data_IF_440523512880
#
_entry.id   IF_440523512880
#
_cell.length_a   1.000
_cell.length_b   1.000
_cell.length_c   1.000
_cell.angle_alpha   90.00
_cell.angle_beta   90.00
_cell.angle_gamma   90.00
#
_symmetry.space_group_name_H-M   'P 1'
#
loop_
_entity.id
_entity.type
_entity.pdbx_description
1 polymer ?
#
# COMPACT_ATOMS: atom_id res chain seq x y z
N UNK A 1 20.16 -8.29 7.19
CA UNK A 1 19.02 -7.99 5.53
C UNK A 1 20.03 -7.53 5.04
N UNK A 2 20.75 -7.53 4.04
CA UNK A 2 21.12 -7.31 2.72
C UNK A 2 20.62 -6.38 1.55
N UNK A 3 20.95 -5.99 0.74
CA UNK A 3 20.07 -5.26 -0.24
C UNK A 3 19.76 -6.52 -0.91
N UNK A 4 20.08 -7.80 -1.36
CA UNK A 4 19.24 -8.79 -2.32
C UNK A 4 18.97 -9.85 -1.60
N UNK A 5 19.04 -9.96 -0.42
CA UNK A 5 17.90 -10.58 0.90
C UNK A 5 16.58 -9.37 0.91
N UNK A 6 16.39 -8.04 0.78
CA UNK A 6 15.49 -7.03 0.94
C UNK A 6 14.65 -7.22 -0.56
N UNK A 7 15.29 -7.24 -1.38
CA UNK A 7 14.37 -7.41 -2.96
C UNK A 7 13.81 -8.50 -2.78
N UNK A 8 14.89 -9.76 -2.63
CA UNK A 8 14.14 -11.08 -2.42
C UNK A 8 12.71 -10.99 -1.47
N UNK A 9 12.80 -10.62 -0.28
CA UNK A 9 12.05 -10.49 0.63
C UNK A 9 11.20 -9.53 0.27
N UNK A 10 10.73 -8.36 -0.71
CA UNK A 10 10.11 -7.32 -1.35
C UNK A 10 9.36 -8.20 -1.98
N UNK A 11 10.26 -8.97 -2.96
CA UNK A 11 9.45 -10.26 -4.40
C UNK A 11 8.53 -11.11 -3.38
N UNK A 12 9.33 -11.99 -2.80
CA UNK A 12 8.01 -12.77 -1.91
C UNK A 12 6.71 -12.27 -0.91
N UNK A 13 7.02 -11.00 -0.74
CA UNK A 13 5.97 -10.36 0.20
C UNK A 13 4.85 -9.82 -1.44
N UNK A 14 5.53 -9.33 -2.25
CA UNK A 14 4.62 -9.24 -3.23
C UNK A 14 3.66 -10.86 -3.90
N UNK A 15 4.69 -11.74 -4.28
CA UNK A 15 3.96 -12.70 -4.62
C UNK A 15 2.62 -13.63 -3.46
N UNK A 16 3.04 -13.08 -2.23
CA UNK A 16 2.36 -13.57 -0.99
C UNK A 16 0.72 -12.95 -1.25
N UNK A 17 0.82 -11.52 -1.26
CA UNK A 17 -0.31 -10.82 -1.36
C UNK A 17 -0.98 -11.58 -2.53
N UNK A 18 -0.75 -11.36 -3.88
CA UNK A 18 -1.33 -11.93 -4.93
C UNK A 18 -2.19 -13.69 -4.38
N UNK A 19 -1.43 -14.50 -3.75
CA UNK A 19 -1.75 -16.00 -3.15
C UNK A 19 -2.62 -14.95 -1.82
N UNK A 20 -3.12 -14.34 -1.45
CA UNK A 20 -3.56 -14.18 0.15
C UNK A 20 -5.17 -14.40 -0.36
N UNK A 21 -5.65 -15.23 0.55
CA UNK A 21 -6.96 -16.09 0.65
C UNK A 21 -7.50 -16.31 1.90
N UNK A 22 -6.81 -15.78 2.47
CA UNK A 22 -7.52 -14.95 3.97
C UNK A 22 -6.65 -14.02 4.71
N UNK A 23 -7.92 -13.45 5.80
CA UNK A 23 -7.32 -12.26 6.36
C UNK A 23 -6.54 -12.61 7.11
N UNK A 24 -5.49 -13.81 7.92
CA UNK A 24 -4.25 -13.47 8.47
C UNK A 24 -3.66 -13.81 7.79
N UNK A 25 -3.61 -14.30 6.39
CA UNK A 25 -2.53 -14.10 5.62
C UNK A 25 -2.61 -12.59 5.10
N UNK A 26 -3.75 -11.97 4.97
CA UNK A 26 -3.74 -10.76 4.40
C UNK A 26 -2.80 -9.56 5.31
N UNK A 27 -2.85 -10.25 6.95
CA UNK A 27 -2.08 -9.05 7.75
C UNK A 27 -0.98 -9.95 8.21
N UNK A 28 -0.34 -11.05 7.34
CA UNK A 28 0.84 -11.07 7.80
C UNK A 28 1.58 -10.62 7.05
N UNK A 29 1.32 -10.31 5.71
CA UNK A 29 1.74 -9.54 4.03
C UNK A 29 1.72 -7.79 4.55
N UNK A 30 0.63 -7.71 5.56
CA UNK A 30 0.38 -6.15 5.85
C UNK A 30 2.20 -5.64 6.72
N UNK A 31 2.28 -6.84 7.76
CA UNK A 31 3.16 -6.53 8.54
C UNK A 31 4.85 -6.91 8.23
N UNK A 32 4.78 -7.54 7.51
CA UNK A 32 6.39 -8.15 6.30
C UNK A 32 6.31 -6.74 5.48
N UNK A 33 5.36 -5.93 5.14
CA UNK A 33 5.36 -4.67 3.67
C UNK A 33 5.93 -3.65 5.22
N UNK A 34 5.39 -3.43 6.51
CA UNK A 34 5.42 -2.24 7.24
C UNK A 34 7.21 -2.71 7.58
N UNK A 35 7.67 -4.28 7.98
CA UNK A 35 8.82 -4.18 8.85
C UNK A 35 9.96 -3.87 7.18
N UNK A 36 9.79 -4.16 6.20
CA UNK A 36 10.69 -4.02 4.45
C UNK A 36 10.40 -2.17 4.82
N UNK A 37 9.13 -1.84 4.96
CA UNK A 37 9.55 -0.23 4.95
C UNK A 37 10.16 0.25 6.14
N UNK A 38 9.52 -0.08 6.61
CA UNK A 38 10.80 0.34 7.83
C UNK A 38 12.44 0.32 7.73
N UNK A 39 12.78 -0.92 7.40
CA UNK A 39 14.16 -1.44 6.86
C UNK A 39 14.54 -0.68 5.90
N UNK A 40 14.07 -0.38 5.02
CA UNK A 40 14.43 0.57 4.18
C UNK A 40 14.50 2.41 4.38
N UNK A 41 14.19 2.82 5.21
CA UNK A 41 14.26 3.63 6.15
C UNK A 41 15.45 3.57 6.68
N UNK A 42 15.63 2.85 7.59
CA UNK A 42 16.64 2.87 8.91
C UNK A 42 17.73 2.18 8.25
N UNK A 43 17.94 2.20 6.89
CA UNK A 43 19.38 1.56 5.90
C UNK A 43 19.17 3.08 5.05
N UNK A 44 18.50 3.98 5.39
CA UNK A 44 18.94 5.06 4.08
C UNK A 44 18.69 4.98 2.39
N UNK A 45 17.39 3.85 2.28
CA UNK A 45 17.36 3.60 1.04
C UNK A 45 16.67 4.35 0.04
N UNK A 46 16.65 4.66 -1.28
CA UNK A 46 16.08 5.26 -2.23
C UNK A 46 14.88 5.72 -1.37
N UNK A 47 13.40 6.81 -1.67
CA UNK A 47 12.07 6.80 -1.06
C UNK A 47 11.63 6.06 -1.89
N UNK A 48 11.52 5.50 -3.07
CA UNK A 48 11.34 4.77 -4.56
C UNK A 48 11.39 3.81 -3.70
N UNK A 49 12.04 2.96 -3.47
CA UNK A 49 11.90 1.49 -2.02
C UNK A 49 11.48 1.54 -1.32
N UNK A 50 11.35 2.59 -0.28
CA UNK A 50 10.09 2.56 0.64
C UNK A 50 8.72 2.79 0.02
N UNK A 51 8.32 3.41 -0.37
CA UNK A 51 7.10 3.64 -0.94
C UNK A 51 6.53 2.37 -2.52
N UNK A 52 7.64 1.79 -2.51
CA UNK A 52 7.25 0.14 -3.24
C UNK A 52 6.82 -0.90 -1.91
N UNK A 53 7.18 -0.47 -0.82
CA UNK A 53 6.80 -1.11 0.17
C UNK A 53 5.74 -0.61 1.15
N UNK A 54 5.32 0.40 0.70
CA UNK A 54 4.17 1.09 1.33
C UNK A 54 3.30 0.58 0.31
N UNK A 55 3.56 0.60 -0.91
CA UNK A 55 2.24 0.09 -2.09
C UNK A 55 1.91 -1.49 -1.93
N UNK A 56 3.09 -2.11 -1.43
CA UNK A 56 2.45 -3.75 -0.97
C UNK A 56 1.59 -3.74 0.23
N UNK A 57 1.88 -2.62 1.07
CA UNK A 57 0.88 -2.43 2.11
C UNK A 57 -0.32 -1.80 2.22
N UNK A 58 -0.76 -0.93 1.33
CA UNK A 58 -1.82 -0.48 0.91
C UNK A 58 -2.72 -1.92 -0.27
N UNK A 59 -1.67 -2.72 -0.55
CA UNK A 59 -2.63 -3.87 -1.22
C UNK A 59 -3.23 -4.63 -0.08
N UNK A 60 -2.27 -4.86 0.62
CA UNK A 60 -2.45 -5.96 1.96
C UNK A 60 -3.66 -5.34 2.25
N UNK A 61 -3.63 -4.05 2.79
CA UNK A 61 -5.15 -3.45 3.74
C UNK A 61 -6.45 -3.66 2.83
N UNK A 62 -6.04 -3.19 1.60
CA UNK A 62 -6.96 -3.31 0.90
C UNK A 62 -7.65 -4.91 0.65
N UNK A 63 -6.77 -5.75 0.87
CA UNK A 63 -7.53 -7.26 0.53
C UNK A 63 -8.10 -7.42 2.15
N UNK A 64 -7.34 -7.21 3.51
CA UNK A 64 -8.27 -7.25 4.91
C UNK A 64 -9.25 -6.81 4.54
N UNK A 65 -9.13 -5.40 4.29
CA UNK A 65 -10.94 -5.06 4.13
C UNK A 65 -11.43 -5.13 3.41
N UNK A 66 -11.84 -5.71 2.04
CA UNK A 66 -12.33 -6.87 0.88
C UNK A 66 -13.25 -8.27 2.05
N UNK A 67 -11.48 -8.69 2.56
CA UNK A 67 -12.11 -10.10 3.59
C UNK A 67 -13.13 -9.53 4.26
N UNK A 68 -13.14 -8.72 5.17
CA UNK A 68 -13.80 -8.35 6.59
C UNK A 68 -14.90 -8.34 6.43
N UNK A 69 -15.10 -7.14 5.16
CA UNK A 69 -16.32 -6.94 4.86
C UNK A 69 -17.11 -8.07 4.48
N UNK A 70 -16.66 -8.77 3.86
CA UNK A 70 -17.45 -10.00 3.15
C UNK A 70 -17.77 -10.89 4.23
N UNK A 71 -16.92 -11.65 5.02
CA UNK A 71 -16.87 -12.12 6.60
C UNK A 71 -17.76 -11.39 7.61
N UNK A 72 -18.09 -10.00 7.65
CA UNK A 72 -19.01 -9.33 8.25
C UNK A 72 -20.53 -9.15 7.91
N UNK A 73 -20.69 -9.21 6.40
CA UNK A 73 -22.01 -9.42 5.51
C UNK A 73 -22.47 -10.59 6.48
N UNK A 74 -21.70 -11.56 6.46
CA UNK A 74 -22.47 -13.15 6.80
C UNK A 74 -22.25 -13.24 8.66
N UNK A 75 -21.92 -12.26 9.22
CA UNK A 75 -21.96 -12.64 10.53
C UNK A 75 -22.85 -11.46 11.40
N UNK A 76 -22.68 -10.58 10.98
CA UNK A 76 -23.58 -8.86 11.49
C UNK A 76 -24.56 -9.57 11.84
N UNK A 77 -25.15 -9.77 13.11
CA UNK A 77 -26.45 -9.51 13.74
C UNK A 77 -28.00 -10.68 13.52
N UNK A 78 -26.87 -12.10 13.08
CA UNK A 78 -27.70 -13.23 12.98
C UNK A 78 -27.44 -13.74 14.60
N UNK A 79 -28.49 -13.75 15.61
CA UNK A 79 -28.68 -14.59 16.83
C UNK A 79 -28.06 -15.84 16.52
N UNK A 80 -26.18 -16.46 16.14
CA UNK A 80 -26.46 -17.37 15.20
C UNK A 80 -26.31 -18.34 16.88
N UNK A 81 -27.29 -19.68 16.81
CA UNK A 81 -27.21 -20.51 18.09
C UNK A 81 -26.04 -20.75 18.81
N UNK A 82 -26.74 -21.00 19.74
CA UNK A 82 -25.91 -21.09 21.07
C UNK A 82 -24.00 -22.19 20.53
N UNK A 83 -23.46 -21.26 21.06
CA UNK A 83 -22.05 -22.44 21.10
C UNK A 83 -20.94 -22.14 19.97
N UNK A 84 -21.55 -21.26 19.55
CA UNK A 84 -19.80 -20.72 18.08
C UNK A 84 -19.17 -19.20 18.49
N UNK A 85 -17.79 -19.45 18.73
CA UNK A 85 -17.34 -18.06 18.79
C UNK A 85 -17.63 -17.01 17.66
N UNK A 86 -18.11 -15.46 17.48
CA UNK A 86 -18.35 -14.86 17.05
C UNK A 86 -16.83 -14.62 16.19
N UNK A 87 -16.71 -14.91 14.96
CA UNK A 87 -15.62 -14.62 14.15
C UNK A 87 -15.72 -12.94 14.39
N UNK A 88 -14.56 -11.98 14.47
CA UNK A 88 -14.72 -10.56 14.75
C UNK A 88 -13.37 -10.04 14.18
N UNK A 89 -13.09 -8.51 13.34
CA UNK A 89 -12.39 -7.71 13.68
C UNK A 89 -10.74 -8.22 14.99
N UNK A 90 -11.76 -8.18 16.29
CA UNK A 90 -10.33 -8.35 17.61
C UNK A 90 -10.04 -9.80 17.74
N UNK A 91 -10.52 -10.60 16.74
CA UNK A 91 -9.92 -12.26 16.68
C UNK A 91 -8.61 -12.08 15.11
N UNK A 92 -8.81 -11.29 14.85
CA UNK A 92 -7.44 -10.82 14.14
C UNK A 92 -6.81 -9.65 14.45
N UNK A 93 -6.47 -9.63 15.87
CA UNK A 93 -5.87 -8.22 16.81
C UNK A 93 -6.09 -6.71 15.61
N UNK A 94 -7.28 -6.82 15.06
CA UNK A 94 -7.31 -5.71 14.49
C UNK A 94 -8.32 -4.48 15.48
N UNK A 95 -7.89 -3.39 15.94
CA UNK A 95 -8.74 -2.23 16.98
C UNK A 95 -9.56 -1.61 15.52
N UNK A 96 -10.78 -1.33 16.32
CA UNK A 96 -11.42 -0.13 15.74
C UNK A 96 -11.20 0.48 14.55
N UNK A 97 -10.07 1.62 15.31
CA UNK A 97 -9.50 2.46 14.81
C UNK A 97 -8.65 1.89 13.61
N UNK A 98 -7.87 0.63 13.62
CA UNK A 98 -7.36 0.59 12.83
C UNK A 98 -7.92 0.04 11.24
N UNK A 99 -9.13 -0.88 11.89
CA UNK A 99 -10.41 -1.11 10.81
C UNK A 99 -11.10 0.13 10.00
N UNK A 100 -10.98 1.29 10.93
CA UNK A 100 -12.01 2.41 9.97
C UNK A 100 -11.00 3.16 9.35
N UNK A 101 -9.72 3.57 9.59
CA UNK A 101 -8.75 3.64 8.61
C UNK A 101 -8.75 2.92 7.55
N UNK A 102 -8.33 1.76 7.33
CA UNK A 102 -8.15 0.78 6.52
C UNK A 102 -9.40 0.63 5.46
N UNK A 103 -10.54 0.70 6.18
CA UNK A 103 -12.26 0.67 5.38
C UNK A 103 -12.06 2.47 4.25
N UNK A 104 -11.27 3.20 4.90
CA UNK A 104 -11.21 4.07 3.89
C UNK A 104 -10.28 4.35 3.33
N UNK A 105 -9.28 3.83 3.02
CA UNK A 105 -7.94 3.38 2.52
C UNK A 105 -8.48 2.80 1.46
N UNK A 106 -8.89 1.50 1.70
CA UNK A 106 -9.60 0.56 0.77
C UNK A 106 -10.83 1.25 -0.24
N UNK A 107 -11.38 2.66 0.06
CA UNK A 107 -12.47 2.75 -0.45
C UNK A 107 -11.47 3.62 -1.67
N UNK A 108 -10.21 3.66 -1.86
CA UNK A 108 -9.45 4.62 -2.70
C UNK A 108 -9.38 3.68 -3.96
N UNK A 109 -9.51 3.77 -5.11
CA UNK A 109 -9.60 3.70 -6.67
C UNK A 109 -8.03 3.64 -6.54
N UNK A 110 -7.87 1.94 -7.19
CA UNK A 110 -6.49 1.64 -7.54
C UNK A 110 -5.73 2.76 -8.28
N UNK A 111 -6.32 3.19 -9.56
CA UNK A 111 -5.25 4.58 -10.37
C UNK A 111 -5.60 6.09 -9.43
N UNK A 112 -6.14 6.22 -8.35
CA UNK A 112 -6.04 7.36 -7.50
C UNK A 112 -4.48 7.05 -6.69
N UNK A 113 -4.66 5.70 -6.45
CA UNK A 113 -3.38 5.27 -5.20
C UNK A 113 -1.98 5.05 -6.27
N UNK A 114 -1.65 4.82 -7.86
CA UNK A 114 -1.01 5.31 -8.59
C UNK A 114 -0.79 6.67 -8.84
N UNK A 115 -1.67 7.72 -9.29
CA UNK A 115 -1.37 8.77 -9.55
C UNK A 115 -0.61 9.05 -8.15
N UNK A 116 -1.17 9.11 -6.79
CA UNK A 116 -0.44 9.55 -5.73
C UNK A 116 0.68 8.98 -5.60
N UNK A 117 1.04 7.58 -5.97
CA UNK A 117 2.35 7.32 -6.24
C UNK A 117 3.36 8.07 -6.78
N UNK A 118 2.93 8.26 -8.04
CA UNK A 118 4.17 8.76 -8.63
C UNK A 118 3.96 10.10 -8.76
N UNK A 119 2.76 10.95 -8.15
CA UNK A 119 3.25 12.33 -7.86
C UNK A 119 4.13 12.61 -6.26
N UNK A 120 4.52 11.54 -5.46
CA UNK A 120 5.40 11.88 -4.44
C UNK A 120 6.48 11.06 -5.03
N UNK A 121 6.44 9.93 -6.04
CA UNK A 121 7.94 9.69 -6.36
C UNK A 121 8.21 10.96 -6.67
N UNK A 122 8.11 11.63 -7.75
CA UNK A 122 8.58 12.45 -8.86
C UNK A 122 8.88 13.69 -8.02
N UNK A 123 8.07 13.80 -6.59
CA UNK A 123 8.12 15.19 -5.69
C UNK A 123 10.05 14.60 -4.76
N UNK A 124 10.00 13.33 -4.10
CA UNK A 124 11.66 12.90 -4.03
C UNK A 124 10.42 12.84 -1.97
N UNK A 125 9.11 12.58 -2.12
CA UNK A 125 8.48 12.29 -1.24
C UNK A 125 8.02 11.11 -0.53
N UNK A 126 7.63 10.87 0.85
CA UNK A 126 7.60 9.94 1.31
C UNK A 126 5.94 9.54 1.19
N UNK A 127 5.63 8.08 0.37
CA UNK A 127 4.12 8.00 0.73
C UNK A 127 3.21 7.75 2.02
N UNK A 128 2.23 8.69 2.42
CA UNK A 128 1.60 8.07 3.74
C UNK A 128 0.07 8.09 3.46
N UNK A 129 -0.07 6.71 4.51
CA UNK A 129 -1.57 6.73 4.36
C UNK A 129 -2.59 7.91 4.69
N UNK A 130 -1.95 8.95 5.40
CA UNK A 130 -2.47 9.90 5.63
C UNK A 130 -2.32 11.10 4.40
N UNK A 131 -1.43 11.11 3.70
CA UNK A 131 -1.00 11.71 2.38
C UNK A 131 -2.15 11.18 1.49
N UNK A 132 -2.31 10.25 1.08
CA UNK A 132 -3.21 9.24 0.35
C UNK A 132 -4.02 9.64 0.20
N UNK A 133 -4.94 9.85 1.69
CA UNK A 133 -6.42 10.29 1.94
C UNK A 133 -6.16 11.88 1.81
N UNK A 134 -5.75 12.28 2.36
CA UNK A 134 -6.24 13.89 1.97
C UNK A 134 -5.62 14.22 0.38
N UNK A 135 -4.74 13.85 -0.50
CA UNK A 135 -5.11 13.89 -1.77
C UNK A 135 -6.03 13.59 -2.43
N UNK A 136 -6.21 12.24 -1.97
CA UNK A 136 -7.91 11.85 -2.12
C UNK A 136 -9.13 12.63 -2.50
N UNK A 137 -9.34 13.08 -1.02
CA UNK A 137 -10.27 14.34 -0.24
C UNK A 137 -10.28 15.18 -1.21
N UNK A 138 -9.37 15.91 -1.35
CA UNK A 138 -9.13 17.07 -2.46
C UNK A 138 -9.40 17.09 -4.12
N UNK A 139 -9.13 15.64 -4.34
CA UNK A 139 -10.04 15.28 -5.53
C UNK A 139 -11.41 15.34 -6.02
N UNK A 140 -11.91 14.67 -4.61
CA UNK A 140 -13.23 14.76 -4.44
C UNK A 140 -13.67 16.12 -4.85
N UNK A 141 -13.16 16.92 -3.27
CA UNK A 141 -13.62 18.46 -3.78
C UNK A 141 -13.55 19.07 -4.76
N UNK A 142 -12.66 18.62 -5.78
CA UNK A 142 -12.71 20.01 -7.02
C UNK A 142 -13.12 19.20 -8.23
N UNK A 143 -14.08 18.00 -7.96
CA UNK A 143 -14.55 17.03 -8.79
C UNK A 143 -16.05 17.32 -8.81
N UNK A 144 -16.87 17.43 -7.73
CA UNK A 144 -18.31 17.20 -7.80
C UNK A 144 -18.92 18.71 -8.69
N UNK A 145 -19.48 18.02 -9.90
CA UNK A 145 -20.37 18.57 -10.98
C UNK A 145 -21.00 17.48 -11.81
N UNK A 146 -20.25 16.42 -12.01
CA UNK A 146 -20.43 15.16 -12.54
C UNK A 146 -20.67 13.58 -12.07
N UNK A 147 -22.01 13.77 -11.83
CA UNK A 147 -22.66 12.27 -12.05
C UNK A 147 -22.46 11.36 -12.69
N UNK A 148 -21.67 10.52 -11.90
CA UNK A 148 -21.56 8.71 -12.69
C UNK A 148 -21.06 8.18 -11.20
N UNK A 149 -22.10 7.70 -10.92
CA UNK A 149 -22.13 6.59 -9.51
C UNK A 149 -21.10 5.15 -10.32
N UNK A 150 -19.92 5.41 -10.23
CA UNK A 150 -19.10 3.78 -10.46
C UNK A 150 -19.08 3.48 -8.74
N UNK A 151 -19.86 2.67 -8.71
CA UNK A 151 -19.91 1.80 -7.21
C UNK A 151 -18.36 1.20 -7.30
N UNK A 152 -17.49 1.21 -6.05
CA UNK A 152 -16.25 0.76 -5.89
C UNK A 152 -16.01 -0.69 -5.80
N UNK A 153 -15.88 -1.59 -6.70
CA UNK A 153 -15.88 -2.66 -7.09
C UNK A 153 -14.47 -2.95 -6.71
N UNK A 154 -14.34 -3.15 -5.01
CA UNK A 154 -12.54 -3.49 -4.72
C UNK A 154 -13.02 -5.15 -4.65
N UNK A 155 -12.59 -5.21 -6.40
CA UNK A 155 -11.89 -6.62 -6.57
C UNK A 155 -10.41 -6.51 -6.79
N UNK A 156 -10.23 -7.93 -5.72
CA UNK A 156 -8.85 -8.16 -5.08
C UNK A 156 -7.90 -8.10 -6.42
N UNK A 157 -7.24 -7.32 -6.49
CA UNK A 157 -5.97 -7.28 -7.46
C UNK A 157 -5.67 -7.86 -8.16
N UNK A 158 -5.61 -8.26 -9.75
CA UNK A 158 -4.47 -9.14 -10.23
C UNK A 158 -3.47 -7.99 -10.15
N UNK A 159 -2.70 -8.22 -9.16
CA UNK A 159 -1.34 -7.07 -8.28
C UNK A 159 -0.12 -7.22 -9.32
N UNK A 160 -0.04 -7.80 -10.59
CA UNK A 160 0.04 -8.27 -11.41
C UNK A 160 0.54 -7.74 -13.24
N UNK A 161 1.74 -6.55 -12.89
CA UNK A 161 2.28 -7.07 -13.97
C UNK A 161 2.98 -5.79 -14.64
N UNK A 162 2.44 -4.86 -13.93
CA UNK A 162 3.52 -3.28 -14.22
C UNK A 162 4.34 -2.78 -13.83
N UNK A 163 4.41 -3.00 -12.21
CA UNK A 163 5.99 -2.87 -11.78
C UNK A 163 6.95 -3.71 -11.79
N UNK A 164 6.65 -4.81 -11.45
CA UNK A 164 8.08 -6.04 -11.79
C UNK A 164 8.76 -5.73 -13.13
N UNK A 165 7.97 -5.34 -13.78
CA UNK A 165 8.88 -4.64 -15.57
C UNK A 165 9.90 -3.75 -15.13
N UNK A 166 9.82 -2.63 -14.54
CA UNK A 166 10.47 -1.42 -14.14
C UNK A 166 11.43 -0.99 -13.74
N UNK A 167 11.67 -2.21 -12.48
CA UNK A 167 12.61 -2.63 -12.07
C UNK A 167 14.33 -3.43 -12.93
N UNK A 168 13.40 -4.28 -13.74
CA UNK A 168 14.12 -5.35 -14.85
C UNK A 168 14.80 -4.35 -15.73
N UNK A 169 14.19 -3.29 -16.23
CA UNK A 169 14.66 -2.30 -17.60
C UNK A 169 15.90 -1.66 -17.38
N UNK A 170 16.52 -1.88 -15.83
CA UNK A 170 17.93 -0.54 -15.23
C UNK A 170 17.19 0.92 -15.76
N UNK A 171 16.64 1.13 -15.74
CA UNK A 171 16.25 2.45 -16.24
C UNK A 171 16.37 3.60 -15.31
N UNK A 172 16.89 3.38 -14.25
CA UNK A 172 17.53 3.98 -12.95
C UNK A 172 18.97 4.58 -13.38
N UNK A 173 19.25 5.31 -15.01
CA UNK A 173 20.35 6.04 -14.97
C UNK A 173 20.45 6.84 -13.75
N UNK A 174 20.76 6.09 -12.60
CA UNK A 174 21.75 7.22 -12.06
C UNK A 174 23.06 7.80 -11.98
N UNK A 175 23.41 8.97 -12.75
CA UNK A 175 24.38 9.13 -13.39
C UNK A 175 25.31 10.01 -12.34
N UNK A 176 26.27 9.28 -11.46
CA UNK A 176 26.57 9.50 -10.10
C UNK A 176 27.75 11.06 -10.57
N UNK A 177 27.70 11.60 -11.71
CA UNK A 177 29.17 12.42 -12.15
C UNK A 177 28.55 13.47 -12.53
N UNK A 178 27.73 14.13 -11.85
CA UNK A 178 27.26 15.27 -11.79
C UNK A 178 27.42 16.84 -10.22
N UNK A 179 28.21 16.32 -9.30
CA UNK A 179 28.39 17.16 -8.69
C UNK A 179 29.14 18.25 -9.48
N UNK A 180 28.70 19.31 -9.78
CA UNK A 180 29.74 20.58 -9.95
C UNK A 180 30.63 21.17 -9.20
N UNK A 181 31.68 21.15 -9.53
CA UNK A 181 32.70 21.63 -8.37
C UNK A 181 32.86 23.42 -9.02
N UNK A 182 32.27 23.78 -8.82
CA UNK A 182 32.41 25.47 -8.75
C UNK A 182 33.39 25.86 -8.07
N UNK A 183 34.73 26.00 -8.20
CA UNK A 183 35.70 26.55 -7.76
C UNK A 183 35.33 27.80 -7.56
N UNK A 184 35.53 28.45 -6.44
CA UNK A 184 35.16 29.68 -5.64
C UNK A 184 37.16 30.50 -6.12
N UNK A 185 37.70 30.52 -7.01
CA UNK A 185 39.23 31.28 -7.22
C UNK A 185 38.77 32.75 -6.65
N UNK A 186 39.39 33.05 -5.67
CA UNK A 186 39.43 34.42 -5.26
C UNK A 186 41.07 35.28 -5.02
N UNK A 187 41.33 35.89 -6.52
CA UNK A 187 42.58 36.71 -5.94
C UNK A 187 42.85 37.84 -5.28
#
# INVERSE_FOLDING_TARGET
>A
MDIGEFEQQLARTSQRLQAVSSVRAAVAVLLSAKQLRRWAHDHHRDIVVENEAWLLRIGAIGSVASMLIELLKHGGDRRSAVGRPKVTRVTFGITRKQWERWRKIAAIPESAVDEYLASVNASRYRATDNGLMRWWDSRQDAGESNNDSASPSWVPIKFTQIWVNLIGAGLVCFNPGQFNSRGNAKT
#
